data_IF_185569215724
#
_entry.id   IF_185569215724
#
_cell.length_a   1.000
_cell.length_b   1.000
_cell.length_c   1.000
_cell.angle_alpha   90.00
_cell.angle_beta   90.00
_cell.angle_gamma   90.00
#
_symmetry.space_group_name_H-M   'P 1'
#
loop_
_entity.id
_entity.type
_entity.pdbx_description
1 polymer ?
#
# COMPACT_ATOMS: atom_id res chain seq x y z
N UNK A 1 -17.96 13.85 -10.63
CA UNK A 1 -19.37 13.80 -9.85
C UNK A 1 -18.94 12.49 -9.29
N UNK A 2 -18.85 12.53 -7.76
CA UNK A 2 -18.35 11.30 -6.91
C UNK A 2 -19.61 10.26 -6.60
N UNK A 3 -20.00 9.47 -7.06
CA UNK A 3 -21.01 8.52 -6.46
C UNK A 3 -21.25 8.37 -5.12
N UNK A 4 -22.51 8.85 -4.78
CA UNK A 4 -22.77 8.11 -3.27
C UNK A 4 -22.45 6.52 -3.20
N UNK A 5 -21.81 6.61 -1.21
CA UNK A 5 -21.54 5.43 -0.88
C UNK A 5 -22.33 4.35 -1.17
N UNK A 6 -23.72 5.02 -0.67
CA UNK A 6 -25.02 4.10 -0.75
C UNK A 6 -25.31 3.39 -2.23
N UNK A 7 -24.95 4.34 -3.27
CA UNK A 7 -24.97 4.09 -4.28
C UNK A 7 -23.97 2.58 -4.96
N UNK A 8 -22.36 2.90 -4.41
CA UNK A 8 -21.39 2.51 -4.92
C UNK A 8 -21.80 1.16 -4.36
N UNK A 9 -22.54 1.16 -2.95
CA UNK A 9 -22.73 -0.66 -2.35
C UNK A 9 -23.66 -1.31 -3.16
N UNK A 10 -24.73 -1.16 -3.37
CA UNK A 10 -25.71 -1.68 -4.63
C UNK A 10 -25.03 -2.21 -5.85
N UNK A 11 -24.44 -1.36 -5.92
CA UNK A 11 -23.51 -1.73 -7.32
C UNK A 11 -22.60 -2.87 -7.51
N UNK A 12 -21.37 -2.66 -6.79
CA UNK A 12 -20.37 -3.39 -6.23
C UNK A 12 -20.60 -4.75 -5.07
N UNK A 13 -21.80 -4.76 -4.91
CA UNK A 13 -21.98 -5.93 -3.74
C UNK A 13 -21.29 -5.52 -2.72
N UNK A 14 -20.27 -4.45 -2.19
CA UNK A 14 -19.75 -4.11 -0.88
C UNK A 14 -20.60 -3.36 0.00
N UNK A 15 -20.52 -3.75 0.98
CA UNK A 15 -21.20 -2.46 1.66
C UNK A 15 -20.67 -1.52 2.76
N UNK A 16 -21.67 -0.42 2.72
CA UNK A 16 -21.30 0.98 2.86
C UNK A 16 -20.07 0.99 4.20
N UNK A 17 -20.29 0.02 4.89
CA UNK A 17 -19.44 0.59 5.79
C UNK A 17 -17.78 0.21 5.71
N UNK A 18 -17.28 -0.87 4.95
CA UNK A 18 -16.79 -1.61 4.14
C UNK A 18 -15.93 -0.67 2.96
N UNK A 19 -16.77 -0.06 2.52
CA UNK A 19 -16.45 0.90 1.50
C UNK A 19 -16.07 2.17 2.00
N UNK A 20 -16.63 2.41 3.05
CA UNK A 20 -15.77 3.99 4.34
C UNK A 20 -14.73 4.02 4.62
N UNK A 21 -14.44 2.21 5.21
CA UNK A 21 -13.25 2.16 5.57
C UNK A 21 -12.32 2.25 4.68
N UNK A 22 -12.48 1.32 3.24
CA UNK A 22 -11.69 1.45 1.87
C UNK A 22 -11.11 3.21 1.74
N UNK A 23 -12.51 3.85 1.48
CA UNK A 23 -12.44 5.40 1.35
C UNK A 23 -11.38 6.50 2.69
N UNK A 24 -11.36 6.04 3.53
CA UNK A 24 -10.42 6.59 4.84
C UNK A 24 -9.07 5.96 4.83
N UNK A 25 -8.68 4.65 4.43
CA UNK A 25 -7.31 4.05 4.47
C UNK A 25 -7.62 3.23 5.55
N UNK A 26 -8.13 3.44 6.14
CA UNK A 26 -8.68 2.42 7.11
C UNK A 26 -8.74 0.25 7.12
N UNK A 27 -8.69 0.17 5.54
CA UNK A 27 -8.79 -1.15 4.99
C UNK A 27 -7.95 -1.03 3.80
N UNK A 28 -7.34 -2.09 3.85
CA UNK A 28 -6.10 -3.05 2.64
C UNK A 28 -7.53 -3.56 1.72
N UNK A 29 -8.38 -3.17 0.81
CA UNK A 29 -9.17 -4.10 0.06
C UNK A 29 -8.50 -5.03 -1.01
N UNK A 30 -9.51 -6.44 -0.63
CA UNK A 30 -8.71 -7.70 -1.29
C UNK A 30 -8.71 -7.30 -2.84
N UNK A 31 -8.09 -8.17 -3.81
CA UNK A 31 -8.10 -8.04 -5.31
C UNK A 31 -9.56 -8.05 -5.58
N UNK A 32 -10.31 -9.21 -5.18
CA UNK A 32 -11.67 -9.16 -5.86
C UNK A 32 -12.60 -7.61 -5.52
N UNK A 33 -12.11 -7.28 -4.15
CA UNK A 33 -13.04 -6.23 -3.77
C UNK A 33 -12.15 -5.09 -4.82
N UNK A 34 -11.28 -4.68 -5.39
CA UNK A 34 -10.55 -3.94 -5.93
C UNK A 34 -11.32 -3.75 -7.26
N UNK A 35 -11.32 -4.70 -7.73
CA UNK A 35 -12.04 -5.37 -8.77
C UNK A 35 -13.60 -4.66 -8.96
N UNK A 36 -14.54 -5.09 -7.78
CA UNK A 36 -15.74 -4.75 -7.92
C UNK A 36 -16.25 -3.44 -7.73
N UNK A 37 -14.85 -2.87 -7.10
CA UNK A 37 -15.18 -1.14 -7.06
C UNK A 37 -15.01 -0.39 -8.22
N UNK A 38 -14.27 -0.85 -9.13
CA UNK A 38 -13.34 -0.55 -9.75
C UNK A 38 -14.66 -0.45 -11.11
N UNK A 39 -15.13 -2.01 -11.54
CA UNK A 39 -15.84 -1.92 -12.17
C UNK A 39 -17.48 -1.25 -12.10
N UNK A 40 -18.18 -1.51 -10.57
CA UNK A 40 -18.78 -0.38 -10.51
C UNK A 40 -18.42 1.09 -10.42
N UNK A 41 -17.38 1.78 -10.94
CA UNK A 41 -17.32 3.07 -11.20
C UNK A 41 -16.76 3.28 -12.21
N UNK A 42 -16.81 2.45 -13.23
CA UNK A 42 -16.30 2.66 -14.69
C UNK A 42 -15.03 2.90 -14.84
N UNK A 43 -14.18 2.53 -14.14
CA UNK A 43 -12.80 3.01 -14.07
C UNK A 43 -11.85 2.00 -14.20
N UNK A 44 -10.41 2.21 -14.83
CA UNK A 44 -9.70 0.53 -14.22
C UNK A 44 -8.92 0.58 -13.01
N UNK A 45 -8.94 -0.57 -12.38
CA UNK A 45 -8.17 -0.87 -10.72
C UNK A 45 -7.44 -0.04 -10.71
N UNK A 46 -6.50 0.49 -11.92
CA UNK A 46 -5.32 1.36 -11.48
C UNK A 46 -5.41 2.32 -11.10
N UNK A 47 -6.53 3.13 -11.63
CA UNK A 47 -6.95 4.14 -11.54
C UNK A 47 -7.49 4.74 -10.03
N UNK A 48 -8.14 3.60 -9.66
CA UNK A 48 -8.69 3.32 -8.45
C UNK A 48 -8.09 3.23 -7.51
N UNK A 49 -7.16 2.42 -7.35
CA UNK A 49 -6.16 1.30 -6.64
C UNK A 49 -4.55 1.57 -7.38
N UNK A 50 -4.15 2.74 -8.03
CA UNK A 50 -2.99 3.02 -7.81
C UNK A 50 -1.84 2.08 -7.31
N UNK A 51 -1.05 1.26 -7.81
CA UNK A 51 -0.81 0.50 -7.65
C UNK A 51 0.61 1.58 -6.60
N UNK A 52 0.68 1.04 -5.48
CA UNK A 52 1.55 1.39 -4.62
C UNK A 52 2.91 0.81 -4.92
N UNK A 53 3.65 1.39 -5.81
CA UNK A 53 4.37 0.38 -6.52
C UNK A 53 5.90 0.29 -5.61
N UNK A 54 5.81 1.28 -5.04
CA UNK A 54 6.78 1.76 -3.57
C UNK A 54 6.73 1.06 -2.30
N UNK A 55 5.26 1.29 -2.27
CA UNK A 55 4.93 0.27 -0.44
C UNK A 55 4.96 -1.31 -0.51
N UNK A 56 4.59 -1.77 -2.24
CA UNK A 56 4.46 -3.06 -2.18
C UNK A 56 6.06 -3.63 -2.43
N UNK A 57 7.11 -2.37 -3.32
CA UNK A 57 8.35 -2.99 -3.48
C UNK A 57 9.16 -3.54 -2.22
N UNK A 58 8.96 -2.68 -1.02
CA UNK A 58 9.88 -2.68 0.04
C UNK A 58 9.43 -4.14 1.29
N UNK A 59 7.74 -4.95 0.72
CA UNK A 59 8.05 -5.90 1.34
C UNK A 59 8.25 -7.09 0.47
N UNK A 60 8.09 -6.80 -0.18
CA UNK A 60 8.44 -7.66 -2.20
C UNK A 60 10.22 -7.79 -1.56
N UNK A 61 10.73 -6.86 -1.69
CA UNK A 61 12.61 -7.06 -1.85
C UNK A 61 13.04 -7.87 0.03
N UNK A 62 12.33 -7.27 1.09
CA UNK A 62 12.27 -7.48 2.38
C UNK A 62 12.22 -9.30 2.40
N UNK A 63 11.19 -10.06 1.93
CA UNK A 63 10.99 -11.10 2.03
C UNK A 63 11.20 -11.67 0.46
N UNK A 64 12.05 -11.18 -0.46
CA UNK A 64 13.03 -12.29 -1.35
C UNK A 64 14.55 -12.23 -0.91
N UNK A 65 14.60 -11.51 0.25
CA UNK A 65 15.96 -11.86 1.29
C UNK A 65 16.02 -12.41 2.68
N UNK A 66 14.13 -13.55 2.43
CA UNK A 66 14.50 -14.23 3.16
C UNK A 66 14.26 -13.45 5.36
N UNK A 67 13.88 -12.44 5.23
CA UNK A 67 13.93 -11.19 6.18
C UNK A 67 12.60 -11.04 6.79
N UNK A 68 12.68 -11.40 8.13
CA UNK A 68 11.37 -10.75 8.80
C UNK A 68 11.40 -9.35 8.92
N UNK A 69 10.38 -8.43 9.25
CA UNK A 69 9.79 -7.47 9.81
C UNK A 69 11.30 -6.90 10.84
N UNK A 70 11.39 -7.48 12.20
CA UNK A 70 12.29 -7.69 13.14
C UNK A 70 13.63 -7.42 12.52
N UNK A 71 13.97 -8.17 11.76
CA UNK A 71 15.57 -8.18 10.75
C UNK A 71 15.55 -6.60 10.00
N UNK A 72 14.91 -7.30 9.35
CA UNK A 72 14.77 -5.39 8.78
C UNK A 72 14.91 -3.98 10.06
N UNK A 73 14.19 -3.81 10.51
CA UNK A 73 14.40 -3.24 11.92
C UNK A 73 15.59 -3.24 12.41
N UNK A 74 16.19 -3.97 12.62
CA UNK A 74 17.35 -4.14 13.13
C UNK A 74 18.54 -4.12 12.43
N UNK A 75 18.22 -3.74 11.29
CA UNK A 75 19.39 -3.62 10.27
C UNK A 75 19.51 -2.23 10.10
N UNK A 76 18.22 -1.85 9.37
CA UNK A 76 18.17 -0.38 9.21
C UNK A 76 17.82 1.02 10.38
N UNK A 77 17.45 0.11 11.61
CA UNK A 77 17.39 1.20 12.76
C UNK A 77 16.17 2.34 12.82
N UNK A 78 15.44 1.57 12.29
CA UNK A 78 13.98 1.65 12.09
C UNK A 78 13.00 0.68 12.99
N UNK A 79 11.90 1.54 13.65
CA UNK A 79 10.80 0.33 14.73
C UNK A 79 10.13 -0.46 13.73
N UNK A 80 10.03 -1.64 14.25
CA UNK A 80 9.35 -2.64 13.37
C UNK A 80 8.05 -2.22 13.01
N UNK A 81 7.06 -1.34 13.82
CA UNK A 81 6.03 -1.05 14.01
C UNK A 81 6.06 0.02 12.83
N UNK A 82 7.25 0.99 12.45
CA UNK A 82 7.66 2.10 11.37
C UNK A 82 7.25 1.08 10.02
N UNK A 83 7.83 0.03 9.84
CA UNK A 83 8.50 -0.95 8.81
C UNK A 83 7.26 -1.19 8.65
N UNK A 84 6.01 -1.84 9.41
CA UNK A 84 4.97 -2.44 9.06
C UNK A 84 3.67 -1.38 8.16
N UNK A 85 4.11 0.09 9.13
CA UNK A 85 2.94 1.02 8.75
C UNK A 85 3.21 1.53 7.38
N UNK A 86 4.93 1.66 6.95
CA UNK A 86 5.20 1.98 5.46
C UNK A 86 4.87 0.33 4.13
N UNK A 87 4.80 -0.63 4.87
CA UNK A 87 4.59 -1.90 4.39
C UNK A 87 3.01 -2.10 4.10
N UNK A 88 2.27 -1.63 4.61
CA UNK A 88 0.91 -1.51 4.68
C UNK A 88 0.30 -0.33 4.03
N UNK A 89 1.50 0.54 3.53
CA UNK A 89 0.86 2.04 2.84
C UNK A 89 -0.09 2.59 4.22
N UNK A 90 0.44 2.94 5.24
CA UNK A 90 -0.44 3.42 6.67
C UNK A 90 0.68 4.64 6.73
N UNK A 91 1.62 4.68 6.40
CA UNK A 91 2.56 5.93 6.63
C UNK A 91 3.29 6.38 5.29
N UNK A 92 3.57 7.49 4.36
CA UNK A 92 5.05 7.81 3.75
C UNK A 92 6.25 8.16 4.72
N UNK A 93 7.78 7.49 4.32
CA UNK A 93 8.83 7.54 5.23
C UNK A 93 9.20 8.59 4.88
N UNK A 94 10.12 9.34 5.93
CA UNK A 94 10.88 10.76 5.18
C UNK A 94 12.49 9.76 4.23
N UNK A 95 12.72 10.81 4.00
CA UNK A 95 13.70 10.57 2.95
C UNK A 95 14.99 9.91 3.45
N UNK A 96 15.74 10.11 4.71
CA UNK A 96 16.44 9.28 5.52
C UNK A 96 15.71 8.18 6.06
N UNK A 97 14.55 8.01 5.96
CA UNK A 97 14.01 6.12 6.49
C UNK A 97 13.81 5.29 4.82
N UNK A 98 13.49 6.26 4.09
CA UNK A 98 13.92 5.60 2.78
C UNK A 98 15.43 4.84 2.17
N UNK A 99 16.11 6.00 2.59
CA UNK A 99 17.76 5.58 2.12
C UNK A 99 18.12 4.68 3.25
N UNK A 100 17.57 4.46 4.51
CA UNK A 100 17.90 3.49 5.53
C UNK A 100 17.13 2.40 5.25
N UNK A 101 16.22 2.42 4.90
CA UNK A 101 15.58 1.00 4.51
C UNK A 101 16.21 0.40 3.00
N UNK A 102 16.60 1.33 2.04
CA UNK A 102 17.35 0.92 0.67
C UNK A 102 18.73 -0.09 0.70
N UNK A 103 19.75 0.36 2.02
CA UNK A 103 20.62 0.05 2.36
C UNK A 103 20.21 -0.92 3.25
N UNK A 104 19.72 -1.39 3.81
CA UNK A 104 19.28 -2.35 4.90
C UNK A 104 19.09 -3.75 4.01
N UNK A 105 18.67 -3.07 2.87
CA UNK A 105 17.95 -3.90 1.76
C UNK A 105 19.09 -4.52 0.64
N UNK A 106 20.04 -3.64 1.05
CA UNK A 106 20.73 -3.06 -0.50
C UNK A 106 20.44 -3.84 -1.75
N UNK A 107 19.57 -2.70 -2.01
CA UNK A 107 18.94 -2.37 -3.24
C UNK A 107 18.75 -0.68 -3.50
N UNK A 108 18.81 -0.09 -4.80
CA UNK A 108 18.94 0.82 -4.68
C UNK A 108 17.60 1.99 -4.12
N UNK A 109 17.39 2.92 -3.62
CA UNK A 109 16.65 3.80 -3.21
C UNK A 109 15.18 4.16 -4.27
N UNK A 110 15.39 4.20 -5.83
CA UNK A 110 14.45 4.14 -6.73
C UNK A 110 13.68 2.58 -7.46
N UNK A 111 14.35 1.14 -6.67
CA UNK A 111 13.93 0.08 -6.77
C UNK A 111 12.54 0.20 -5.62
N UNK A 112 12.90 0.47 -4.60
CA UNK A 112 12.12 0.90 -3.20
C UNK A 112 10.84 2.43 -2.93
N UNK A 113 11.23 2.94 -4.32
CA UNK A 113 10.52 4.31 -3.92
C UNK A 113 10.47 5.00 -5.21
N UNK A 114 10.16 4.34 -5.99
CA UNK A 114 9.94 5.41 -7.63
C UNK A 114 9.42 6.66 -7.09
N UNK A 115 10.37 7.77 -7.87
CA UNK A 115 9.44 8.97 -8.27
C UNK A 115 7.99 8.76 -8.84
N UNK A 116 6.83 9.14 -8.11
CA UNK A 116 5.66 9.32 -8.73
C UNK A 116 6.05 10.18 -10.39
N UNK A 117 5.95 9.99 -11.16
CA UNK A 117 5.75 11.49 -12.74
C UNK A 117 4.41 11.73 -12.26
#
# INVERSE_FOLDING_TARGET
MKMPQKELSKISGISQVQISFIENGLSEPMELTKQRLAEALGVPVETLFPAEIAMHALKACRVKKLMTQEELARISSISQVTISFIENGLSEPMELTKQRLAEALGVDLQTLFPRSR
#
